data_IF_075680948220
#
_entry.id   IF_075680948220
#
_cell.length_a   1.000
_cell.length_b   1.000
_cell.length_c   1.000
_cell.angle_alpha   90.00
_cell.angle_beta   90.00
_cell.angle_gamma   90.00
#
_symmetry.space_group_name_H-M   'P 1'
#
loop_
_entity.id
_entity.type
_entity.pdbx_description
1 polymer ?
#
# COMPACT_ATOMS: atom_id res chain seq x y z
N UNK A 1 -3.12 33.33 33.64
CA UNK A 1 -1.70 33.82 32.96
C UNK A 1 -1.16 32.37 32.12
N UNK A 2 -1.53 32.10 31.31
CA UNK A 2 -0.77 30.93 30.11
C UNK A 2 0.54 31.28 29.77
N UNK A 3 1.40 30.27 30.15
CA UNK A 3 2.77 30.01 29.78
C UNK A 3 2.82 29.49 28.11
N UNK A 4 3.29 29.85 27.06
CA UNK A 4 3.04 29.82 25.58
C UNK A 4 3.58 28.36 25.58
N UNK A 5 2.86 27.55 24.89
CA UNK A 5 3.86 26.66 24.16
C UNK A 5 4.74 26.65 22.90
N UNK A 6 6.13 26.70 23.88
CA UNK A 6 7.17 26.72 22.74
C UNK A 6 7.48 25.75 21.44
N UNK A 7 7.20 26.25 20.48
CA UNK A 7 7.53 25.58 19.17
C UNK A 7 8.78 25.08 19.16
N UNK A 8 9.05 23.57 19.25
CA UNK A 8 10.30 22.55 19.51
C UNK A 8 10.78 23.19 18.03
N UNK A 9 12.36 23.45 17.86
CA UNK A 9 12.76 23.97 16.60
C UNK A 9 13.11 22.72 16.02
N UNK A 10 13.10 23.21 14.91
CA UNK A 10 12.93 21.55 14.25
C UNK A 10 14.45 20.98 14.04
N UNK A 11 14.86 19.88 13.93
CA UNK A 11 16.19 19.47 14.33
C UNK A 11 16.99 19.80 12.63
N UNK A 12 18.14 20.22 13.20
CA UNK A 12 19.40 20.81 12.12
C UNK A 12 19.51 19.54 11.33
N UNK A 13 20.18 18.74 11.82
CA UNK A 13 20.79 17.53 11.42
C UNK A 13 20.53 16.87 11.70
N UNK A 14 20.30 15.36 10.46
CA UNK A 14 19.62 13.94 10.68
C UNK A 14 20.51 13.17 10.32
N UNK A 15 20.46 12.05 10.90
CA UNK A 15 21.26 11.09 10.65
C UNK A 15 20.30 9.64 9.81
N UNK A 16 20.63 9.72 8.69
CA UNK A 16 19.86 8.74 8.20
C UNK A 16 19.71 7.52 7.44
N UNK A 17 19.27 6.17 8.11
CA UNK A 17 19.29 4.92 7.51
C UNK A 17 19.09 4.70 6.19
N UNK A 18 19.71 4.61 5.15
CA UNK A 18 19.51 4.48 3.77
C UNK A 18 18.54 2.88 3.36
N UNK A 19 19.19 2.18 4.25
CA UNK A 19 18.65 0.45 3.99
C UNK A 19 19.42 0.30 3.30
N UNK A 20 19.26 -1.44 2.71
CA UNK A 20 19.88 -2.29 2.33
C UNK A 20 20.56 -1.82 0.78
N UNK A 21 20.44 -0.99 -0.08
CA UNK A 21 20.44 -0.75 -1.73
C UNK A 21 18.78 0.20 -1.97
N UNK A 22 18.37 -0.85 -2.64
CA UNK A 22 16.85 -0.35 -3.28
C UNK A 22 16.37 0.74 -2.60
N UNK A 23 16.15 2.00 -3.68
CA UNK A 23 15.37 3.49 -2.83
C UNK A 23 14.13 2.95 -2.26
N UNK A 24 13.30 1.97 -2.74
CA UNK A 24 12.09 1.70 -2.19
C UNK A 24 11.77 1.21 -0.66
N UNK A 25 13.15 0.97 -0.62
CA UNK A 25 13.25 0.44 0.89
C UNK A 25 13.43 1.65 1.77
N UNK A 26 13.83 2.84 1.72
CA UNK A 26 14.51 3.75 2.46
C UNK A 26 12.64 4.43 2.94
N UNK A 27 12.31 4.74 4.00
CA UNK A 27 11.56 4.99 5.10
C UNK A 27 11.66 6.73 4.23
N UNK A 28 9.72 6.66 4.73
CA UNK A 28 9.24 7.39 3.83
C UNK A 28 10.28 9.04 4.22
N UNK A 29 10.29 9.24 5.61
CA UNK A 29 10.70 9.80 6.42
C UNK A 29 12.00 10.53 5.75
N UNK A 30 13.29 8.95 5.81
CA UNK A 30 14.75 9.29 4.86
C UNK A 30 14.26 10.18 3.16
N UNK A 31 13.67 9.36 2.99
CA UNK A 31 13.60 10.28 1.00
C UNK A 31 13.21 11.27 1.38
N UNK A 32 12.09 12.08 2.11
CA UNK A 32 11.66 13.16 2.23
C UNK A 32 12.85 14.29 2.38
N UNK A 33 13.34 13.83 3.28
CA UNK A 33 14.06 14.79 4.14
C UNK A 33 15.79 14.59 3.53
N UNK A 34 16.16 13.39 2.63
CA UNK A 34 17.23 13.90 1.92
C UNK A 34 16.90 14.53 0.55
N UNK A 35 16.04 14.59 -0.08
CA UNK A 35 15.19 15.61 -1.15
C UNK A 35 15.01 16.73 -0.95
N UNK A 36 15.36 17.09 0.61
CA UNK A 36 14.83 18.58 0.80
C UNK A 36 15.79 19.18 1.56
N UNK A 37 17.00 18.50 1.45
CA UNK A 37 18.97 18.82 1.78
C UNK A 37 19.19 19.75 1.43
N UNK A 38 19.69 20.93 1.67
CA UNK A 38 21.17 21.80 1.37
C UNK A 38 22.29 20.76 1.03
N UNK A 39 22.39 20.24 2.45
CA UNK A 39 24.08 20.01 2.57
C UNK A 39 23.78 18.39 3.11
N UNK A 40 24.40 17.37 2.06
CA UNK A 40 24.56 16.03 2.07
C UNK A 40 25.57 15.22 2.34
N UNK A 41 25.68 14.51 3.34
CA UNK A 41 27.12 13.70 3.64
C UNK A 41 27.12 12.51 3.29
N UNK A 42 27.85 12.17 2.95
CA UNK A 42 28.33 10.09 2.64
C UNK A 42 29.35 9.78 2.82
N UNK A 43 29.19 8.38 3.24
CA UNK A 43 30.68 7.55 2.82
C UNK A 43 30.41 6.72 2.13
N UNK A 44 31.59 7.08 0.31
CA UNK A 44 31.65 6.55 -1.15
C UNK A 44 31.51 4.96 -0.56
N UNK A 45 31.07 4.63 -1.27
CA UNK A 45 31.27 2.98 -1.71
C UNK A 45 30.57 2.29 -0.85
N UNK A 46 29.94 2.69 0.41
CA UNK A 46 29.32 2.36 1.94
C UNK A 46 27.99 2.74 1.35
N UNK A 47 27.48 3.75 1.07
CA UNK A 47 25.99 4.31 0.72
C UNK A 47 25.84 3.61 -0.46
N UNK A 48 24.71 3.27 -0.72
CA UNK A 48 24.08 2.84 -2.06
C UNK A 48 23.96 3.89 -3.55
N UNK A 49 24.28 3.82 -4.15
CA UNK A 49 24.17 4.96 -5.33
C UNK A 49 22.97 5.55 -5.76
N UNK A 50 22.13 4.45 -5.51
CA UNK A 50 20.62 5.04 -5.79
C UNK A 50 19.88 5.92 -4.43
N UNK A 51 20.60 5.43 -3.86
CA UNK A 51 20.10 6.48 -1.68
C UNK A 51 20.78 8.04 -2.50
N UNK A 52 21.44 8.32 -3.24
CA UNK A 52 22.68 9.18 -3.77
C UNK A 52 21.75 10.17 -4.63
N UNK A 53 20.81 8.94 -5.58
CA UNK A 53 19.36 9.89 -6.89
C UNK A 53 18.84 10.93 -6.07
N UNK A 54 18.68 10.46 -4.82
CA UNK A 54 17.28 11.56 -4.00
C UNK A 54 18.00 12.91 -4.04
N UNK A 55 18.98 13.20 -3.71
CA UNK A 55 20.16 14.31 -3.30
C UNK A 55 19.85 15.46 -4.24
N UNK A 56 19.15 16.10 -3.97
CA UNK A 56 19.02 17.57 -5.24
C UNK A 56 19.87 18.21 -5.76
N UNK A 57 20.08 18.26 -7.06
CA UNK A 57 21.18 18.25 -7.54
C UNK A 57 22.15 20.54 -7.56
N UNK A 58 20.96 20.50 -6.50
CA UNK A 58 21.70 21.70 -5.79
C UNK A 58 22.35 22.05 -4.43
N UNK A 59 21.78 20.50 -3.53
CA UNK A 59 22.69 20.51 -2.64
C UNK A 59 24.06 20.29 -2.66
N UNK A 60 25.15 20.69 -1.58
CA UNK A 60 26.19 20.47 -1.69
C UNK A 60 26.54 18.70 -1.04
N UNK A 61 27.05 18.06 -2.09
CA UNK A 61 27.45 16.83 -1.62
C UNK A 61 28.93 16.78 -0.67
N UNK A 62 28.88 15.63 0.14
CA UNK A 62 30.66 15.89 0.94
C UNK A 62 31.20 14.52 1.39
N UNK A 63 31.69 13.51 0.30
CA UNK A 63 32.04 12.41 0.69
C UNK A 63 32.93 11.91 2.12
N UNK A 64 32.54 11.49 3.09
CA UNK A 64 32.64 11.53 4.33
C UNK A 64 34.05 10.35 4.47
N UNK A 65 34.54 9.82 3.68
CA UNK A 65 35.46 8.46 3.68
C UNK A 65 36.87 8.84 3.75
N UNK A 66 37.09 9.88 3.65
CA UNK A 66 38.27 10.57 3.91
C UNK A 66 38.44 11.57 5.29
N UNK A 67 37.24 11.86 5.92
CA UNK A 67 37.53 13.00 6.23
C UNK A 67 37.90 12.57 8.32
N UNK A 68 37.91 12.85 9.37
CA UNK A 68 38.10 12.83 10.21
C UNK A 68 36.46 13.82 11.28
N UNK A 69 36.39 13.20 11.92
CA UNK A 69 35.24 13.21 12.30
C UNK A 69 35.08 15.34 12.76
N UNK A 70 35.94 15.72 13.55
CA UNK A 70 36.40 17.13 13.41
C UNK A 70 36.21 17.83 12.59
N UNK A 71 36.43 16.95 10.83
CA UNK A 71 36.41 17.70 9.38
C UNK A 71 34.82 17.55 9.36
N UNK A 72 34.43 16.36 9.59
CA UNK A 72 32.76 16.26 9.50
C UNK A 72 31.90 17.22 10.06
N UNK A 73 32.45 17.38 11.15
CA UNK A 73 31.44 18.84 11.84
C UNK A 73 31.80 20.17 11.13
N UNK A 74 33.16 20.15 11.41
CA UNK A 74 33.29 21.76 10.69
C UNK A 74 32.58 21.59 9.39
N UNK A 75 32.16 20.99 8.61
CA UNK A 75 31.58 21.03 6.95
C UNK A 75 29.61 21.00 7.52
N UNK A 76 29.83 20.57 8.36
CA UNK A 76 28.43 20.53 9.45
C UNK A 76 28.05 22.03 9.62
N UNK A 77 29.07 22.17 10.50
CA UNK A 77 29.09 23.78 10.90
C UNK A 77 28.47 25.09 9.71
N UNK A 78 29.57 24.71 8.94
CA UNK A 78 29.42 25.87 7.62
C UNK A 78 28.35 25.44 6.98
N UNK A 79 27.39 24.27 6.85
CA UNK A 79 26.23 23.86 6.34
C UNK A 79 25.47 24.83 7.07
N UNK A 80 25.26 24.93 8.47
CA UNK A 80 24.21 25.27 9.16
C UNK A 80 24.61 26.53 9.52
N UNK A 81 25.42 27.60 9.05
CA UNK A 81 25.98 28.59 8.75
C UNK A 81 25.57 29.31 7.61
N UNK A 82 24.72 28.59 6.29
CA UNK A 82 24.07 28.70 5.11
C UNK A 82 22.63 28.74 5.48
N UNK A 83 22.18 28.12 6.47
CA UNK A 83 21.09 28.01 6.62
C UNK A 83 20.47 26.37 6.16
N UNK A 84 21.33 25.45 5.67
CA UNK A 84 21.23 24.41 5.00
C UNK A 84 20.84 23.59 6.23
N UNK A 85 19.45 22.65 5.55
CA UNK A 85 19.19 21.31 6.11
C UNK A 85 19.99 20.59 5.75
N UNK A 86 21.01 19.30 6.90
CA UNK A 86 22.05 18.25 6.73
C UNK A 86 21.50 17.55 7.25
N UNK A 87 21.67 16.60 5.99
CA UNK A 87 21.31 15.12 5.89
C UNK A 87 23.22 14.52 5.93
N UNK A 88 22.96 13.26 7.06
CA UNK A 88 24.27 12.07 6.97
C UNK A 88 23.85 11.14 6.73
N UNK A 89 24.00 10.37 5.56
CA UNK A 89 23.41 9.00 5.12
C UNK A 89 24.26 7.70 5.55
N UNK A 90 23.76 6.41 5.89
CA UNK A 90 24.26 5.78 6.33
C UNK A 90 23.83 4.40 5.91
N UNK A 91 24.51 2.94 5.77
CA UNK A 91 23.89 2.18 4.57
C UNK A 91 23.04 1.27 5.67
N UNK A 92 22.02 0.76 5.88
CA UNK A 92 21.19 0.14 6.83
C UNK A 92 20.87 0.87 7.75
N UNK A 93 20.64 0.95 9.03
CA UNK A 93 20.58 1.98 10.29
C UNK A 93 21.97 2.36 10.81
N UNK A 94 21.60 4.21 11.18
CA UNK A 94 22.48 4.41 11.63
C UNK A 94 23.15 3.80 13.12
N UNK A 95 22.02 3.20 13.37
CA UNK A 95 22.69 2.13 15.22
C UNK A 95 23.69 1.12 14.48
N UNK A 96 23.82 0.99 13.35
CA UNK A 96 24.53 -0.49 13.32
C UNK A 96 26.14 0.21 12.92
N UNK A 97 26.35 2.08 13.10
CA UNK A 97 27.86 2.21 13.12
C UNK A 97 27.94 3.01 14.03
N UNK A 98 29.38 3.11 14.70
CA UNK A 98 29.95 3.23 15.46
C UNK A 98 30.18 4.88 15.53
N UNK A 99 30.45 5.43 14.42
CA UNK A 99 30.47 6.44 13.72
C UNK A 99 29.26 7.38 13.83
N UNK A 100 28.38 6.64 13.58
CA UNK A 100 27.01 7.38 13.92
C UNK A 100 26.82 7.73 15.69
N UNK A 101 27.22 6.95 16.39
CA UNK A 101 26.66 7.11 17.49
C UNK A 101 28.38 8.34 17.87
N UNK A 102 29.43 8.35 17.58
CA UNK A 102 30.29 9.53 17.79
C UNK A 102 30.10 10.80 17.47
N UNK A 103 29.38 10.57 16.01
CA UNK A 103 29.54 12.24 15.98
C UNK A 103 27.79 12.63 16.35
N UNK A 104 26.84 11.69 16.89
CA UNK A 104 25.81 12.35 17.43
C UNK A 104 25.96 13.13 19.32
N UNK A 105 27.61 12.36 19.53
CA UNK A 105 28.08 12.17 21.18
C UNK A 105 28.96 14.10 20.89
N UNK A 106 28.75 14.26 19.79
CA UNK A 106 30.19 15.19 19.26
C UNK A 106 28.94 16.63 19.12
N UNK A 107 27.85 16.33 18.12
CA UNK A 107 26.54 16.73 17.89
C UNK A 107 25.90 17.82 18.91
N UNK A 108 26.05 16.76 20.09
CA UNK A 108 25.19 16.94 21.29
C UNK A 108 26.32 18.08 22.00
N UNK A 109 27.51 17.30 22.38
CA UNK A 109 28.69 18.29 22.81
C UNK A 109 28.70 20.05 22.15
N UNK A 110 28.24 20.18 20.87
CA UNK A 110 28.47 21.41 19.99
C UNK A 110 27.16 21.86 20.68
N UNK A 111 26.35 21.72 21.01
CA UNK A 111 24.72 21.99 20.82
C UNK A 111 24.19 22.29 19.47
N UNK A 112 24.25 21.09 19.12
CA UNK A 112 23.73 21.37 17.35
C UNK A 112 22.66 20.05 17.65
N UNK A 113 21.19 20.64 17.58
CA UNK A 113 20.22 19.62 17.77
C UNK A 113 20.23 18.75 16.29
N UNK A 114 19.86 17.47 16.73
CA UNK A 114 19.91 16.76 15.53
C UNK A 114 19.60 15.31 15.88
N UNK A 115 18.61 14.76 15.29
CA UNK A 115 17.82 13.33 14.54
C UNK A 115 18.11 12.53 14.15
N UNK A 116 18.00 11.06 15.09
CA UNK A 116 18.32 9.79 14.43
C UNK A 116 17.17 9.70 13.00
N UNK A 117 16.91 9.28 12.09
CA UNK A 117 15.75 8.33 11.72
C UNK A 117 16.30 7.23 11.23
N UNK A 118 15.35 6.08 11.21
CA UNK A 118 15.85 4.55 11.44
C UNK A 118 15.68 4.23 9.95
N UNK A 119 16.48 3.10 9.76
CA UNK A 119 16.61 2.19 8.12
C UNK A 119 16.42 1.16 8.61
N UNK A 120 15.72 0.27 7.11
CA UNK A 120 16.15 -1.07 6.75
C UNK A 120 17.58 -1.74 7.43
N UNK A 121 17.45 -2.59 8.36
CA UNK A 121 19.23 -3.22 8.72
C UNK A 121 19.20 -4.62 7.82
N UNK A 122 20.11 -4.58 7.22
CA UNK A 122 20.90 -5.92 6.41
C UNK A 122 22.02 -6.63 7.34
N UNK A 123 21.97 -8.19 7.43
CA UNK A 123 22.91 -8.78 8.22
C UNK A 123 24.15 -8.44 7.72
N UNK A 124 24.45 -8.41 6.39
CA UNK A 124 25.62 -8.19 5.96
C UNK A 124 26.38 -6.92 6.08
N UNK A 125 25.90 -6.15 6.72
CA UNK A 125 26.96 -4.81 7.45
C UNK A 125 27.08 -5.17 8.62
N UNK A 126 27.15 -6.37 9.39
CA UNK A 126 27.56 -6.47 10.54
C UNK A 126 28.47 -7.81 10.90
N UNK A 127 28.86 -8.53 9.75
CA UNK A 127 29.93 -9.27 9.89
C UNK A 127 30.06 -10.35 8.83
N UNK A 128 31.89 -10.47 8.82
CA UNK A 128 32.04 -11.17 7.46
C UNK A 128 32.15 -12.08 7.59
N UNK A 129 31.42 -12.61 6.13
CA UNK A 129 31.29 -14.00 5.30
C UNK A 129 32.04 -15.15 5.75
N UNK A 130 31.47 -15.58 6.98
CA UNK A 130 32.07 -16.99 7.21
C UNK A 130 31.02 -17.92 7.96
N UNK A 131 30.87 -19.04 6.82
CA UNK A 131 29.08 -19.54 7.26
C UNK A 131 29.27 -20.50 8.36
N UNK A 132 28.10 -19.82 9.12
CA UNK A 132 27.51 -20.13 10.19
C UNK A 132 26.13 -19.42 10.66
N UNK A 133 24.83 -19.74 10.69
CA UNK A 133 24.27 -19.21 10.99
C UNK A 133 23.86 -19.46 12.75
N UNK A 134 23.43 -18.81 13.41
CA UNK A 134 22.74 -18.84 15.17
C UNK A 134 22.22 -19.01 15.09
N UNK A 135 21.33 -19.96 15.62
CA UNK A 135 19.92 -20.22 16.01
C UNK A 135 19.24 -19.21 16.96
N UNK A 136 17.99 -18.85 16.77
CA UNK A 136 17.38 -17.86 17.04
C UNK A 136 16.94 -18.05 19.00
N UNK A 137 17.27 -19.31 19.17
CA UNK A 137 16.67 -19.81 20.28
C UNK A 137 17.52 -20.10 21.53
N UNK A 138 18.37 -18.93 22.08
CA UNK A 138 18.48 -19.52 23.29
C UNK A 138 17.90 -20.25 24.67
N UNK A 139 18.63 -21.90 24.60
CA UNK A 139 18.63 -22.72 25.43
C UNK A 139 19.57 -23.00 25.36
N UNK A 140 20.11 -23.61 26.85
CA UNK A 140 20.58 -24.13 27.48
C UNK A 140 20.69 -26.02 27.69
N UNK A 141 21.69 -27.01 27.81
CA UNK A 141 21.79 -27.83 28.19
C UNK A 141 21.97 -28.95 26.87
N UNK A 142 22.68 -30.08 26.04
CA UNK A 142 23.62 -30.40 27.25
C UNK A 142 24.26 -32.08 26.10
N UNK A 143 25.29 -32.14 26.06
CA UNK A 143 25.64 -33.59 25.31
C UNK A 143 25.22 -35.12 25.48
N UNK A 144 25.06 -35.42 24.79
CA UNK A 144 25.55 -36.41 24.80
C UNK A 144 25.48 -37.33 23.04
N UNK A 145 26.44 -37.99 22.67
CA UNK A 145 25.89 -38.81 21.43
C UNK A 145 25.43 -40.15 21.46
N UNK A 146 25.21 -40.38 20.37
CA UNK A 146 25.57 -42.41 20.15
C UNK A 146 24.89 -42.83 18.86
N UNK A 147 25.03 -43.41 18.25
CA UNK A 147 25.17 -44.31 17.17
C UNK A 147 23.48 -45.05 16.90
N UNK A 148 23.69 -45.21 15.59
CA UNK A 148 22.71 -46.53 15.00
C UNK A 148 22.22 -47.75 15.48
N UNK A 149 21.36 -48.26 15.28
CA UNK A 149 21.04 -49.51 13.70
C UNK A 149 19.29 -49.07 13.09
N UNK A 150 19.47 -50.18 12.54
CA UNK A 150 18.45 -50.36 11.00
C UNK A 150 17.24 -51.21 11.67
N UNK A 151 16.56 -51.23 10.74
CA UNK A 151 15.55 -51.79 9.75
C UNK A 151 14.46 -52.49 10.49
N UNK A 152 13.03 -52.19 9.95
CA UNK A 152 12.52 -53.76 9.46
C UNK A 152 10.73 -52.93 9.03
N UNK A 153 10.72 -54.14 8.11
CA UNK A 153 9.39 -53.84 7.00
C UNK A 153 8.12 -54.47 7.69
N UNK A 154 7.29 -53.86 7.70
CA UNK A 154 5.67 -54.00 7.65
C UNK A 154 4.58 -53.43 6.83
N UNK A 155 3.93 -54.55 6.15
CA UNK A 155 2.89 -53.74 5.41
C UNK A 155 1.27 -53.55 6.01
N UNK A 156 0.72 -52.77 5.28
CA UNK A 156 -0.38 -52.57 5.80
C UNK A 156 -1.46 -51.67 4.81
N UNK A 157 -1.87 -52.13 3.62
CA UNK A 157 -2.82 -51.32 2.67
C UNK A 157 -4.22 -51.18 3.75
N UNK A 158 -4.55 -49.96 3.79
CA UNK A 158 -5.74 -49.58 4.85
C UNK A 158 -6.10 -48.59 4.54
N UNK A 159 -7.60 -47.98 4.09
CA UNK A 159 -8.25 -46.83 2.74
C UNK A 159 -7.85 -45.52 2.81
N UNK A 160 -8.29 -44.90 1.97
CA UNK A 160 -8.10 -43.33 1.67
C UNK A 160 -9.15 -42.79 3.56
N UNK A 161 -8.18 -42.06 4.44
CA UNK A 161 -8.81 -41.27 4.82
C UNK A 161 -7.92 -39.99 4.90
N UNK A 162 -9.23 -39.00 4.70
CA UNK A 162 -8.87 -37.69 4.39
C UNK A 162 -7.41 -37.22 4.93
N UNK A 163 -6.73 -36.00 4.16
CA UNK A 163 -5.88 -35.34 5.09
C UNK A 163 -6.37 -34.67 5.79
N UNK A 164 -6.34 -34.90 7.25
CA UNK A 164 -6.11 -34.27 8.26
C UNK A 164 -5.17 -33.10 8.49
N UNK A 165 -4.64 -32.42 7.39
CA UNK A 165 -4.02 -31.57 7.81
C UNK A 165 -4.82 -29.98 8.52
N UNK A 166 -4.67 -29.70 10.18
CA UNK A 166 -5.33 -28.75 11.48
C UNK A 166 -4.82 -27.55 10.45
N UNK A 167 -3.95 -27.28 9.66
CA UNK A 167 -3.61 -25.80 9.01
C UNK A 167 -4.88 -25.77 7.83
N UNK A 168 -5.02 -24.67 7.58
CA UNK A 168 -5.55 -24.66 6.02
C UNK A 168 -4.20 -24.37 4.78
N UNK A 169 -5.15 -25.21 4.10
CA UNK A 169 -4.16 -24.50 2.55
C UNK A 169 -4.24 -23.59 2.09
N UNK A 170 -3.87 -23.34 0.86
CA UNK A 170 -3.78 -21.65 0.41
C UNK A 170 -4.61 -20.82 0.27
N UNK A 171 -4.87 -19.93 0.66
CA UNK A 171 -6.05 -18.84 0.75
C UNK A 171 -5.56 -18.03 -0.55
N UNK A 172 -7.04 -18.08 -1.12
CA UNK A 172 -6.60 -17.08 -2.27
C UNK A 172 -7.34 -15.81 -2.17
N UNK A 173 -6.97 -14.30 -1.82
CA UNK A 173 -7.38 -13.54 -2.03
C UNK A 173 -7.78 -12.68 -3.34
N UNK A 174 -8.85 -12.15 -3.97
CA UNK A 174 -9.16 -11.26 -4.95
C UNK A 174 -8.66 -9.66 -4.46
N UNK A 175 -7.94 -9.26 -5.14
CA UNK A 175 -7.48 -8.03 -4.72
C UNK A 175 -7.79 -6.15 -5.20
N UNK A 176 -6.96 -5.86 -5.13
CA UNK A 176 -7.09 -4.38 -5.69
C UNK A 176 -7.89 -3.26 -4.80
N UNK A 177 -7.99 -3.94 -3.48
CA UNK A 177 -8.49 -2.56 -2.63
C UNK A 177 -7.69 -2.39 -1.27
N UNK A 178 -8.08 -1.56 -0.37
CA UNK A 178 -7.73 -1.38 0.55
C UNK A 178 -7.84 -1.91 1.82
N UNK A 179 -8.92 -2.71 1.57
CA UNK A 179 -9.11 -3.97 2.52
C UNK A 179 -9.06 -5.15 2.34
N UNK A 180 -8.66 -5.78 1.05
CA UNK A 180 -7.86 -6.48 0.35
C UNK A 180 -6.39 -6.49 0.91
N UNK A 181 -5.43 -5.58 0.69
CA UNK A 181 -4.58 -5.12 0.98
C UNK A 181 -4.43 -5.66 2.68
N UNK A 182 -5.22 -4.81 3.57
CA UNK A 182 -5.04 -4.70 4.91
C UNK A 182 -5.06 -6.49 5.31
N UNK A 183 -6.11 -6.94 4.72
CA UNK A 183 -6.63 -8.37 4.73
C UNK A 183 -5.07 -9.57 4.57
N UNK A 184 -4.80 -9.22 3.49
CA UNK A 184 -3.20 -9.88 3.04
C UNK A 184 -2.25 -9.97 4.28
N UNK A 185 -2.02 -8.94 4.64
CA UNK A 185 -1.04 -8.45 5.46
C UNK A 185 -1.33 -8.94 6.56
N UNK A 186 -2.76 -8.80 7.38
CA UNK A 186 -3.10 -9.59 8.60
C UNK A 186 -3.37 -10.95 8.29
N UNK A 187 -3.69 -11.75 7.36
CA UNK A 187 -3.30 -13.08 7.13
C UNK A 187 -1.83 -13.63 7.38
N UNK A 188 -1.33 -12.82 6.43
CA UNK A 188 -0.06 -13.34 6.30
C UNK A 188 1.43 -12.87 7.65
N UNK A 189 0.72 -12.04 8.42
CA UNK A 189 1.12 -11.94 9.46
C UNK A 189 1.13 -13.12 10.48
N UNK A 190 -0.24 -13.75 10.35
CA UNK A 190 -0.90 -14.72 11.00
C UNK A 190 -0.49 -16.01 10.71
N UNK A 191 0.57 -15.85 9.71
CA UNK A 191 1.33 -17.60 9.54
C UNK A 191 0.66 -18.05 8.25
N UNK A 192 -0.64 -17.59 7.67
CA UNK A 192 -0.88 -18.49 6.59
C UNK A 192 -0.45 -17.96 5.39
N UNK A 193 -0.81 -18.96 4.59
CA UNK A 193 -0.48 -19.02 3.54
C UNK A 193 -1.14 -18.43 2.38
N UNK A 194 -1.28 -17.13 1.90
CA UNK A 194 -2.05 -16.60 1.33
C UNK A 194 -1.14 -15.73 -0.34
N UNK A 195 -2.46 -15.81 -1.05
CA UNK A 195 -1.84 -15.28 -2.35
C UNK A 195 -3.05 -14.14 -2.77
N UNK A 196 -2.41 -13.38 -3.06
CA UNK A 196 -2.89 -12.43 -3.97
C UNK A 196 -3.12 -12.12 -5.63
N UNK A 197 -4.28 -11.95 -5.42
CA UNK A 197 -4.64 -12.17 -7.56
C UNK A 197 -4.97 -10.58 -7.69
N UNK A 198 -3.92 -9.56 -8.25
CA UNK A 198 -4.37 -8.17 -8.71
C UNK A 198 -4.51 -8.39 -10.60
N UNK A 199 -5.51 -7.75 -10.69
CA UNK A 199 -5.77 -8.08 -12.23
C UNK A 199 -5.08 -7.26 -13.25
N UNK A 200 -4.13 -6.56 -12.69
CA UNK A 200 -2.84 -6.26 -13.33
C UNK A 200 -2.80 -4.79 -14.34
N UNK A 201 -4.55 -4.12 -13.88
CA UNK A 201 -4.51 -3.02 -14.31
C UNK A 201 -3.69 -1.39 -14.30
N UNK A 202 -2.74 -1.93 -13.39
CA UNK A 202 -1.58 -0.68 -12.82
C UNK A 202 -0.56 -1.10 -13.29
N UNK A 203 0.35 -0.16 -13.67
CA UNK A 203 1.70 -0.33 -14.15
C UNK A 203 2.69 -0.92 -12.97
N UNK A 204 2.52 0.18 -11.72
CA UNK A 204 3.13 0.01 -10.45
C UNK A 204 1.99 -0.37 -9.53
N UNK A 205 1.56 -1.52 -9.10
CA UNK A 205 0.62 -1.51 -7.67
C UNK A 205 0.95 -1.46 -6.67
N UNK A 206 0.54 -0.68 -5.78
CA UNK A 206 1.07 -1.34 -4.08
C UNK A 206 0.46 -2.89 -3.65
N UNK A 207 2.02 -3.31 -3.87
CA UNK A 207 2.18 -5.04 -3.66
C UNK A 207 1.64 -5.29 -1.82
N UNK A 208 0.67 -5.85 -1.69
CA UNK A 208 0.53 -6.74 0.06
C UNK A 208 1.25 -7.51 0.01
N UNK A 209 1.75 -7.63 1.37
CA UNK A 209 2.13 -8.60 1.53
C UNK A 209 1.97 -10.40 0.90
N UNK A 210 2.97 -10.91 1.46
CA UNK A 210 2.88 -12.56 0.75
C UNK A 210 2.80 -12.60 -0.54
N UNK A 211 2.65 -13.79 -0.77
CA UNK A 211 2.48 -13.99 -2.76
C UNK A 211 1.56 -13.27 -3.30
N UNK A 212 1.91 -12.44 -4.29
CA UNK A 212 1.28 -11.80 -5.97
C UNK A 212 1.18 -12.43 -7.54
N UNK A 213 0.59 -12.90 -7.37
CA UNK A 213 -0.40 -13.17 -8.85
C UNK A 213 -0.62 -11.66 -9.18
N UNK A 214 -0.45 -11.46 -10.50
CA UNK A 214 -0.54 -10.21 -11.66
C UNK A 214 -0.81 -10.89 -13.08
N UNK A 215 -2.14 -10.56 -12.83
CA UNK A 215 -2.83 -11.30 -14.20
C UNK A 215 -4.60 -11.53 -13.71
N UNK A 216 -4.80 -11.70 -15.04
CA UNK A 216 -6.38 -12.44 -14.86
C UNK A 216 -6.06 -14.03 -15.05
N UNK A 217 -7.22 -14.99 -14.12
CA UNK A 217 -7.11 -15.99 -14.75
C UNK A 217 -7.64 -16.70 -15.94
N UNK A 218 -8.04 -15.61 -16.64
CA UNK A 218 -8.65 -15.84 -18.41
C UNK A 218 -10.34 -16.22 -18.03
N UNK A 219 -10.95 -16.92 -17.51
CA UNK A 219 -12.02 -16.93 -16.73
C UNK A 219 -12.42 -18.03 -15.87
N UNK A 220 -14.02 -18.01 -15.63
CA UNK A 220 -14.12 -19.00 -14.40
C UNK A 220 -13.34 -20.15 -14.31
N UNK A 221 -13.23 -20.95 -15.38
CA UNK A 221 -12.89 -22.39 -15.75
C UNK A 221 -10.90 -22.40 -15.76
N UNK A 222 -10.51 -21.48 -16.20
CA UNK A 222 -8.99 -20.99 -15.25
C UNK A 222 -8.59 -20.93 -14.07
N UNK A 223 -9.51 -19.96 -13.70
CA UNK A 223 -9.63 -19.43 -11.81
C UNK A 223 -9.88 -21.10 -11.05
N UNK A 224 -11.39 -21.55 -12.14
CA UNK A 224 -11.02 -23.04 -11.33
C UNK A 224 -10.02 -24.04 -11.06
N UNK A 225 -9.36 -24.16 -12.22
CA UNK A 225 -7.77 -24.94 -12.58
C UNK A 225 -6.95 -24.46 -11.38
N UNK A 226 -7.15 -23.01 -11.11
CA UNK A 226 -6.13 -22.50 -10.69
C UNK A 226 -6.29 -23.18 -8.93
N UNK A 227 -7.19 -22.47 -8.45
CA UNK A 227 -7.91 -23.18 -7.24
C UNK A 227 -7.35 -24.78 -7.19
N UNK A 228 -7.32 -25.75 -7.62
CA UNK A 228 -7.37 -27.18 -7.90
C UNK A 228 -5.92 -27.89 -7.57
N UNK A 229 -5.38 -26.92 -8.50
CA UNK A 229 -3.58 -27.29 -8.62
C UNK A 229 -2.65 -26.56 -7.95
N UNK A 230 -3.22 -25.37 -7.05
CA UNK A 230 -2.88 -24.84 -5.98
C UNK A 230 -3.04 -25.11 -4.52
N UNK A 231 -3.94 -26.46 -4.19
CA UNK A 231 -4.98 -26.85 -3.38
C UNK A 231 -5.75 -25.63 -2.35
N UNK A 232 -6.01 -24.43 -3.20
CA UNK A 232 -6.48 -23.40 -2.53
C UNK A 232 -7.81 -23.69 -1.72
N UNK A 233 -7.44 -23.62 -0.44
CA UNK A 233 -8.46 -23.82 0.87
C UNK A 233 -9.50 -22.91 0.75
N UNK A 234 -9.58 -21.71 0.76
CA UNK A 234 -10.75 -20.28 0.60
C UNK A 234 -10.40 -19.55 0.05
N UNK A 235 -11.35 -19.01 -0.77
CA UNK A 235 -11.68 -17.42 -1.52
C UNK A 235 -11.78 -16.66 -1.56
N UNK A 236 -11.55 -15.51 -1.26
CA UNK A 236 -11.54 -14.22 -0.66
C UNK A 236 -11.86 -13.15 -2.05
N UNK A 237 -13.14 -12.89 -2.13
CA UNK A 237 -13.44 -11.42 -3.08
C UNK A 237 -13.19 -10.58 -2.24
N UNK A 238 -12.06 -9.60 -2.25
CA UNK A 238 -12.13 -8.49 -1.82
C UNK A 238 -11.76 -7.23 -2.83
N UNK A 239 -12.27 -7.41 -4.27
CA UNK A 239 -12.21 -6.45 -5.81
C UNK A 239 -12.93 -5.58 -4.92
N UNK A 240 -12.76 -4.54 -5.96
CA UNK A 240 -13.46 -3.54 -6.19
C UNK A 240 -15.02 -3.51 -6.62
N UNK A 241 -16.27 -3.43 -5.97
CA UNK A 241 -17.45 -3.46 -6.20
C UNK A 241 -18.01 -2.92 -7.58
N UNK A 242 -17.12 -2.75 -8.50
CA UNK A 242 -17.44 -2.62 -10.06
C UNK A 242 -16.78 -3.27 -10.79
N UNK A 243 -15.70 -4.60 -10.22
CA UNK A 243 -15.01 -5.63 -10.73
C UNK A 243 -15.92 -6.66 -10.64
N UNK A 244 -16.89 -6.83 -11.54
CA UNK A 244 -18.06 -7.47 -11.84
C UNK A 244 -17.43 -8.97 -12.53
N UNK A 245 -16.53 -8.97 -13.34
CA UNK A 245 -16.31 -10.18 -14.10
C UNK A 245 -15.61 -10.96 -13.26
N UNK A 246 -14.80 -10.70 -12.63
CA UNK A 246 -13.61 -11.57 -11.90
C UNK A 246 -14.64 -11.91 -10.27
N UNK A 247 -15.47 -11.12 -10.11
CA UNK A 247 -16.51 -11.60 -9.04
C UNK A 247 -17.69 -12.31 -9.22
N UNK A 248 -17.76 -12.42 -10.58
CA UNK A 248 -18.67 -13.79 -11.20
C UNK A 248 -18.10 -14.77 -11.54
N UNK A 249 -16.81 -14.73 -11.77
CA UNK A 249 -15.93 -16.01 -12.27
C UNK A 249 -15.28 -16.46 -10.97
N UNK A 250 -15.19 -15.70 -9.70
CA UNK A 250 -15.28 -16.66 -8.25
C UNK A 250 -16.54 -17.02 -7.65
N UNK A 251 -17.37 -16.72 -8.13
CA UNK A 251 -18.66 -17.67 -8.11
C UNK A 251 -18.56 -18.92 -8.28
N UNK A 252 -18.62 -18.71 -9.71
CA UNK A 252 -18.75 -20.20 -10.67
C UNK A 252 -17.16 -21.15 -10.39
N UNK A 253 -16.74 -20.58 -9.83
CA UNK A 253 -14.83 -21.36 -9.89
C UNK A 253 -15.26 -22.11 -8.07
N UNK A 254 -15.46 -21.45 -8.10
CA UNK A 254 -15.98 -21.60 -6.43
C UNK A 254 -16.82 -22.82 -5.95
N UNK A 255 -18.28 -22.74 -7.13
CA UNK A 255 -19.24 -23.44 -7.28
C UNK A 255 -18.74 -24.47 -7.74
N UNK A 256 -17.75 -24.63 -8.90
CA UNK A 256 -17.04 -25.76 -9.72
C UNK A 256 -16.57 -26.46 -8.67
N UNK A 257 -15.60 -26.28 -8.15
CA UNK A 257 -14.42 -26.63 -7.12
C UNK A 257 -14.83 -27.01 -5.68
N UNK A 258 -16.03 -26.37 -5.06
CA UNK A 258 -16.10 -27.15 -3.68
C UNK A 258 -15.50 -25.98 -2.60
N UNK A 259 -14.57 -25.06 -2.90
CA UNK A 259 -13.84 -24.30 -2.37
C UNK A 259 -14.30 -23.29 -1.55
N UNK A 260 -14.31 -22.82 -0.57
CA UNK A 260 -15.72 -21.95 -0.29
C UNK A 260 -15.20 -20.35 -0.48
N UNK A 261 -16.41 -19.59 -0.48
CA UNK A 261 -15.88 -17.92 -1.26
C UNK A 261 -16.67 -17.35 -0.22
N UNK A 262 -15.98 -16.59 0.12
CA UNK A 262 -16.17 -14.71 0.94
C UNK A 262 -16.24 -13.77 -0.12
N UNK A 263 -17.05 -12.95 0.68
CA UNK A 263 -17.07 -11.81 -0.37
C UNK A 263 -17.19 -10.58 0.70
N UNK A 264 -15.39 -9.53 0.70
CA UNK A 264 -15.28 -8.35 1.74
C UNK A 264 -15.87 -7.44 0.90
N UNK A 265 -16.38 -6.94 1.22
CA UNK A 265 -17.47 -5.37 0.32
C UNK A 265 -17.53 -4.66 1.45
N UNK A 266 -17.19 -3.65 1.03
CA UNK A 266 -17.58 -2.32 2.10
C UNK A 266 -19.25 -1.44 1.75
N UNK A 267 -19.83 -1.40 2.82
CA UNK A 267 -21.40 -1.20 2.31
C UNK A 267 -21.09 0.53 1.79
N UNK A 268 -22.47 0.23 0.81
CA UNK A 268 -22.87 1.95 0.40
C UNK A 268 -22.24 3.01 1.16
N UNK A 269 -21.91 4.20 0.25
CA UNK A 269 -22.39 5.18 1.72
C UNK A 269 -23.73 5.73 1.89
N UNK A 270 -23.87 6.08 3.18
CA UNK A 270 -25.38 7.13 3.09
C UNK A 270 -25.07 8.86 3.50
N UNK A 271 -26.35 9.21 2.26
CA UNK A 271 -26.20 10.44 2.80
C UNK A 271 -26.81 11.15 4.00
N UNK A 272 -25.64 11.77 4.27
CA UNK A 272 -25.65 12.66 5.78
C UNK A 272 -26.65 14.30 5.28
N UNK A 273 -27.05 14.52 6.75
CA UNK A 273 -27.54 16.10 6.86
C UNK A 273 -26.19 16.95 5.79
N UNK A 274 -26.85 17.53 5.09
CA UNK A 274 -25.89 18.70 4.11
C UNK A 274 -25.80 18.03 2.83
N UNK A 275 -25.50 16.72 2.41
CA UNK A 275 -25.44 15.83 0.99
C UNK A 275 -26.51 16.83 0.09
N UNK A 276 -25.69 16.54 -0.83
CA UNK A 276 -26.51 16.92 -2.19
C UNK A 276 -25.97 16.23 -3.44
N UNK A 277 -26.61 14.76 -3.50
CA UNK A 277 -26.25 13.99 -4.18
C UNK A 277 -27.09 13.64 -5.68
N UNK A 278 -26.49 13.76 -6.52
CA UNK A 278 -27.70 13.43 -8.16
C UNK A 278 -26.90 11.99 -8.01
N UNK A 279 -27.64 11.13 -7.39
CA UNK A 279 -28.01 9.02 -8.34
C UNK A 279 -28.10 8.96 -9.25
N UNK A 280 -26.96 8.65 -10.29
CA UNK A 280 -27.29 7.74 -11.79
C UNK A 280 -26.55 6.44 -11.59
N UNK A 281 -27.36 5.24 -12.65
CA UNK A 281 -27.52 4.27 -12.73
C UNK A 281 -26.15 3.80 -12.99
N UNK A 282 -25.51 4.62 -14.02
CA UNK A 282 -24.54 4.52 -14.29
C UNK A 282 -23.53 5.59 -15.08
N UNK A 283 -22.50 4.97 -16.17
CA UNK A 283 -21.04 6.25 -16.74
C UNK A 283 -22.09 7.16 -17.67
N UNK A 284 -22.86 6.40 -18.83
CA UNK A 284 -24.05 7.63 -19.65
C UNK A 284 -24.79 8.26 -18.89
N UNK A 285 -25.16 7.96 -18.07
CA UNK A 285 -26.16 8.71 -17.32
C UNK A 285 -25.71 10.10 -16.30
N UNK A 286 -24.26 9.80 -15.69
CA UNK A 286 -23.28 10.51 -15.44
C UNK A 286 -22.73 11.77 -16.39
N UNK A 287 -22.28 11.56 -17.55
CA UNK A 287 -22.57 12.31 -18.38
C UNK A 287 -23.79 13.37 -18.68
N UNK A 288 -24.83 12.99 -18.71
CA UNK A 288 -25.96 13.58 -19.36
C UNK A 288 -26.38 14.52 -18.26
N UNK A 289 -25.84 13.84 -17.11
CA UNK A 289 -25.81 14.77 -15.56
C UNK A 289 -25.28 15.59 -15.82
N UNK A 290 -23.96 15.90 -16.23
CA UNK A 290 -22.83 16.61 -15.80
C UNK A 290 -23.28 17.86 -17.14
N UNK A 291 -22.93 17.27 -18.64
CA UNK A 291 -23.38 18.05 -19.37
C UNK A 291 -24.09 19.46 -19.59
N UNK A 292 -23.84 20.53 -19.78
CA UNK A 292 -24.47 21.54 -19.82
C UNK A 292 -24.88 22.24 -18.53
N UNK A 293 -25.01 21.12 -17.36
CA UNK A 293 -25.26 21.68 -15.74
C UNK A 293 -24.34 22.55 -15.39
N UNK A 294 -23.57 21.37 -15.63
CA UNK A 294 -21.62 22.46 -14.86
C UNK A 294 -20.79 22.56 -15.95
N UNK A 295 -20.00 23.16 -15.24
CA UNK A 295 -18.81 23.91 -16.21
C UNK A 295 -17.48 23.85 -15.27
N UNK A 296 -17.33 23.25 -14.15
CA UNK A 296 -15.92 22.72 -13.39
C UNK A 296 -15.89 21.35 -13.14
N UNK A 297 -16.20 20.60 -13.50
CA UNK A 297 -16.60 18.52 -12.74
C UNK A 297 -15.15 18.52 -12.47
N UNK A 298 -15.08 17.63 -11.27
CA UNK A 298 -14.16 16.93 -10.45
C UNK A 298 -14.55 15.16 -10.67
N UNK A 299 -13.84 14.79 -11.82
CA UNK A 299 -13.72 13.28 -11.64
C UNK A 299 -13.03 12.39 -11.38
N UNK A 300 -13.46 11.33 -10.15
CA UNK A 300 -12.69 10.14 -9.44
C UNK A 300 -13.23 8.89 -9.49
N UNK A 301 -13.57 9.35 -10.98
CA UNK A 301 -14.40 7.93 -11.36
C UNK A 301 -13.07 6.34 -11.78
N UNK A 302 -11.92 7.21 -11.78
CA UNK A 302 -10.72 6.33 -12.57
C UNK A 302 -10.17 6.28 -14.09
N UNK A 303 -9.70 5.90 -14.46
CA UNK A 303 -9.05 6.11 -15.63
C UNK A 303 -9.69 5.27 -16.78
N UNK A 304 -10.81 4.37 -16.84
CA UNK A 304 -11.45 4.09 -18.04
C UNK A 304 -12.98 5.08 -18.01
N UNK A 305 -13.65 5.40 -16.69
CA UNK A 305 -14.43 6.33 -16.60
C UNK A 305 -14.28 7.81 -17.18
N UNK A 306 -13.03 8.07 -16.89
CA UNK A 306 -12.77 9.71 -17.43
C UNK A 306 -13.01 9.85 -18.69
N UNK A 307 -12.88 8.86 -19.93
CA UNK A 307 -12.73 9.21 -21.54
C UNK A 307 -14.25 8.75 -21.64
N UNK A 308 -14.96 8.53 -21.07
CA UNK A 308 -16.73 8.92 -21.13
C UNK A 308 -17.29 10.39 -21.62
N UNK A 309 -16.22 11.05 -20.67
CA UNK A 309 -16.68 12.68 -20.89
C UNK A 309 -15.93 13.71 -21.94
N UNK A 310 -15.23 12.83 -23.34
CA UNK A 310 -14.27 13.11 -24.16
C UNK A 310 -14.85 14.30 -24.91
N UNK A 311 -16.47 13.74 -24.94
CA UNK A 311 -17.23 14.59 -25.91
C UNK A 311 -18.15 16.37 -25.47
N UNK A 312 -17.47 15.82 -24.15
CA UNK A 312 -18.31 17.31 -23.73
C UNK A 312 -16.95 18.79 -23.84
N UNK A 313 -17.39 19.65 -25.06
CA UNK A 313 -16.60 21.08 -24.97
C UNK A 313 -16.88 21.45 -24.04
N UNK A 314 -18.02 22.06 -23.50
CA UNK A 314 -18.33 22.85 -22.46
C UNK A 314 -17.92 23.03 -21.40
N UNK A 315 -17.42 21.74 -20.43
CA UNK A 315 -16.67 21.71 -19.08
C UNK A 315 -15.13 22.09 -19.17
N UNK A 316 -14.83 22.28 -17.67
CA UNK A 316 -13.08 22.53 -17.58
C UNK A 316 -12.93 21.18 -16.70
N UNK A 317 -12.68 20.37 -16.94
CA UNK A 317 -12.47 18.92 -16.40
C UNK A 317 -11.51 19.27 -15.04
N UNK A 318 -11.62 18.56 -13.89
CA UNK A 318 -10.60 18.17 -13.10
C UNK A 318 -10.19 16.44 -12.93
N UNK A 319 -9.28 16.12 -14.00
CA UNK A 319 -9.86 14.37 -13.77
C UNK A 319 -8.42 14.03 -12.68
N UNK A 320 -9.02 13.04 -12.00
CA UNK A 320 -7.78 12.85 -10.61
C UNK A 320 -8.24 10.81 -11.20
N UNK A 321 -6.52 10.40 -11.29
CA UNK A 321 -6.75 9.27 -12.11
C UNK A 321 -5.20 9.06 -10.99
N UNK A 322 -5.06 7.35 -10.86
CA UNK A 322 -3.92 6.65 -9.89
C UNK A 322 -2.48 6.51 -11.26
N UNK A 323 -2.96 6.60 -12.74
CA UNK A 323 -2.39 6.49 -14.11
C UNK A 323 -3.61 7.12 -15.09
N UNK A 324 -2.99 7.38 -16.56
CA UNK A 324 -3.22 8.33 -17.36
C UNK A 324 -4.43 7.44 -17.74
N UNK A 325 -5.30 7.63 -18.09
CA UNK A 325 -6.62 7.30 -18.93
C UNK A 325 -6.43 6.75 -20.37
N UNK A 326 -6.72 6.09 -20.91
CA UNK A 326 -5.55 5.26 -22.30
C UNK A 326 -6.64 5.42 -23.26
N UNK A 327 -7.96 6.52 -23.14
CA UNK A 327 -8.77 7.03 -24.17
C UNK A 327 -8.90 8.72 -24.41
N UNK A 328 -9.61 8.99 -25.56
CA UNK A 328 -9.73 10.26 -25.60
C UNK A 328 -10.29 11.23 -24.26
N UNK A 329 -10.13 12.46 -23.80
CA UNK A 329 -10.20 13.25 -22.80
C UNK A 329 -10.74 14.17 -23.31
N UNK A 330 -11.92 14.95 -22.23
CA UNK A 330 -12.53 16.00 -22.61
C UNK A 330 -11.53 17.36 -23.17
N UNK A 331 -11.38 18.31 -24.29
CA UNK A 331 -11.24 19.35 -24.68
C UNK A 331 -10.40 19.80 -23.67
N UNK A 332 -11.24 20.15 -22.49
CA UNK A 332 -10.51 21.23 -21.38
C UNK A 332 -10.23 20.82 -20.04
N UNK A 333 -9.28 20.13 -19.82
CA UNK A 333 -8.74 19.51 -18.29
C UNK A 333 -7.64 19.65 -17.94
N UNK A 334 -7.49 19.50 -16.49
CA UNK A 334 -6.46 19.33 -15.63
C UNK A 334 -6.20 17.74 -15.03
N UNK A 335 -5.47 17.06 -15.64
CA UNK A 335 -4.95 15.86 -15.41
C UNK A 335 -3.94 15.50 -13.83
N UNK A 336 -4.01 15.10 -12.59
CA UNK A 336 -3.84 14.74 -12.10
C UNK A 336 -3.69 13.50 -11.37
N UNK A 337 -2.34 13.14 -11.48
CA UNK A 337 -2.00 11.60 -11.45
C UNK A 337 -1.46 11.62 -10.01
N UNK A 338 -2.61 10.91 -9.18
CA UNK A 338 -2.20 10.87 -7.79
C UNK A 338 -2.69 9.48 -7.16
N UNK A 339 -2.54 8.86 -6.02
CA UNK A 339 -3.08 7.54 -5.32
C UNK A 339 -2.90 7.89 -4.03
N UNK A 340 -4.49 7.36 -3.21
CA UNK A 340 -4.80 7.93 -2.00
C UNK A 340 -4.35 6.99 -1.02
N UNK A 341 -4.92 6.94 0.29
CA UNK A 341 -5.84 7.75 0.79
C UNK A 341 -5.66 9.28 0.30
N UNK A 342 -6.94 9.72 0.40
CA UNK A 342 -6.68 11.16 0.68
C UNK A 342 -7.28 11.95 1.74
N UNK A 343 -7.11 13.35 2.33
CA UNK A 343 -7.61 13.56 3.56
C UNK A 343 -8.64 14.62 3.18
N UNK A 344 -9.35 14.62 4.28
CA UNK A 344 -10.45 16.07 3.36
C UNK A 344 -9.66 17.62 3.40
N UNK A 345 -9.33 17.87 3.87
CA UNK A 345 -8.27 18.89 3.76
C UNK A 345 -7.54 19.39 2.02
N UNK A 346 -7.45 18.34 2.26
CA UNK A 346 -6.44 18.17 0.54
C UNK A 346 -7.73 17.98 -0.32
N UNK A 347 -8.99 17.73 -0.20
CA UNK A 347 -10.07 17.88 -0.85
C UNK A 347 -10.70 18.61 -1.19
N UNK A 348 -10.79 19.58 0.32
CA UNK A 348 -11.14 21.02 0.53
C UNK A 348 -10.45 21.69 -0.37
N UNK A 349 -9.17 21.91 -0.60
CA UNK A 349 -8.31 22.40 -0.95
C UNK A 349 -8.29 22.92 -2.59
N UNK A 350 -8.21 21.13 -3.12
CA UNK A 350 -8.11 21.09 -4.52
C UNK A 350 -9.96 21.67 -5.22
N UNK A 351 -10.87 20.88 -4.10
CA UNK A 351 -11.74 21.48 -5.19
C UNK A 351 -12.40 23.31 -4.68
N UNK A 352 -11.49 23.55 -3.89
CA UNK A 352 -12.07 24.76 -3.37
C UNK A 352 -11.05 25.64 -4.87
N UNK A 353 -9.81 25.77 -4.87
CA UNK A 353 -8.61 25.91 -5.57
C UNK A 353 -8.88 25.95 -7.37
N UNK A 354 -9.48 25.01 -7.57
CA UNK A 354 -10.53 24.65 -8.85
C UNK A 354 -11.70 25.27 -9.10
N UNK A 355 -12.03 25.91 -8.30
CA UNK A 355 -13.66 26.23 -7.98
C UNK A 355 -14.71 24.56 -8.77
N UNK A 356 -14.42 24.04 -8.39
CA UNK A 356 -14.83 22.48 -8.77
C UNK A 356 -16.30 22.72 -8.46
N UNK A 357 -17.61 22.73 -9.37
CA UNK A 357 -18.96 22.63 -9.12
C UNK A 357 -19.90 21.66 -9.40
N UNK A 358 -19.20 20.22 -9.22
CA UNK A 358 -19.92 19.22 -9.16
C UNK A 358 -18.55 17.81 -9.32
N UNK A 359 -18.68 17.13 -7.92
CA UNK A 359 -18.20 16.11 -7.92
C UNK A 359 -18.69 14.96 -8.68
N UNK A 360 -18.06 13.79 -9.46
CA UNK A 360 -18.48 12.43 -10.02
C UNK A 360 -17.46 11.52 -9.59
N UNK A 361 -18.35 10.71 -9.37
CA UNK A 361 -17.58 9.63 -8.50
C UNK A 361 -18.16 8.29 -8.11
N UNK A 362 -17.86 7.44 -7.94
CA UNK A 362 -18.25 5.73 -8.41
C UNK A 362 -18.82 5.58 -6.56
N UNK A 363 -19.85 4.86 -6.59
CA UNK A 363 -20.37 4.61 -5.14
C UNK A 363 -19.29 3.25 -4.81
N UNK A 364 -18.04 3.46 -4.49
CA UNK A 364 -16.98 2.70 -3.97
C UNK A 364 -17.34 1.92 -2.73
N UNK A 365 -17.72 3.32 -1.98
CA UNK A 365 -18.21 3.17 -0.54
C UNK A 365 -16.70 3.05 0.08
N UNK A 366 -16.48 2.29 1.73
CA UNK A 366 -15.52 2.99 2.34
C UNK A 366 -15.09 4.24 2.88
N UNK A 367 -14.51 4.14 4.53
CA UNK A 367 -13.98 5.13 5.05
C UNK A 367 -12.68 5.66 4.40
N UNK A 368 -11.90 4.86 3.50
CA UNK A 368 -10.94 5.33 2.96
C UNK A 368 -10.60 6.39 1.81
N UNK A 369 -12.05 6.30 0.79
CA UNK A 369 -12.41 6.87 -0.14
C UNK A 369 -13.40 7.64 0.31
N UNK A 370 -13.81 8.27 1.79
CA UNK A 370 -14.98 9.44 1.83
C UNK A 370 -14.59 10.63 1.72
N UNK A 371 -13.09 10.94 2.17
CA UNK A 371 -12.24 12.38 1.96
C UNK A 371 -13.26 13.27 0.89
N UNK A 372 -13.69 13.27 0.11
CA UNK A 372 -14.33 13.31 -1.40
C UNK A 372 -15.42 14.26 -0.91
N UNK A 373 -16.48 13.49 -0.42
CA UNK A 373 -17.87 13.33 -0.07
C UNK A 373 -18.18 14.52 1.05
N UNK A 374 -16.87 14.37 2.13
CA UNK A 374 -17.36 15.16 3.57
C UNK A 374 -16.47 16.54 2.91
N UNK A 375 -15.35 17.10 1.87
CA UNK A 375 -15.15 18.41 1.48
C UNK A 375 -16.14 18.57 0.51
N UNK A 376 -16.92 17.95 -0.53
CA UNK A 376 -18.36 18.47 -0.86
C UNK A 376 -18.80 18.93 -0.37
N UNK A 377 -19.35 17.76 0.71
CA UNK A 377 -20.33 18.86 1.58
C UNK A 377 -19.92 20.13 2.30
N UNK A 378 -18.36 19.81 3.26
CA UNK A 378 -18.45 21.41 3.46
C UNK A 378 -18.24 22.31 2.62
N UNK A 379 -18.51 22.05 1.25
CA UNK A 379 -18.62 23.25 0.12
C UNK A 379 -19.88 23.28 -0.24
N UNK A 380 -20.51 22.57 -0.44
CA UNK A 380 -22.04 22.55 -0.66
C UNK A 380 -21.50 22.53 -2.29
N UNK A 381 -20.68 21.32 -2.07
CA UNK A 381 -20.79 20.62 -4.01
C UNK A 381 -21.89 19.73 -4.16
N UNK A 382 -22.71 20.22 -5.41
CA UNK A 382 -23.38 18.40 -5.45
C UNK A 382 -22.56 17.64 -5.94
N UNK A 383 -22.87 15.98 -5.68
CA UNK A 383 -21.85 14.76 -6.05
C UNK A 383 -22.85 13.82 -7.03
N UNK A 384 -22.78 14.16 -8.45
CA UNK A 384 -23.04 12.87 -9.20
C UNK A 384 -22.59 11.79 -8.62
N UNK A 385 -23.46 11.12 -8.01
CA UNK A 385 -23.01 9.30 -7.63
C UNK A 385 -23.00 8.51 -8.67
N UNK A 386 -22.19 7.65 -9.24
CA UNK A 386 -22.84 6.72 -9.77
C UNK A 386 -22.84 5.57 -9.13
N UNK A 387 -23.92 5.11 -9.11
CA UNK A 387 -24.28 3.36 -8.27
C UNK A 387 -23.37 2.72 -8.82
N UNK A 388 -23.60 1.20 -7.84
CA UNK A 388 -22.71 -0.17 -8.10
C UNK A 388 -23.50 -0.51 -8.80
N UNK A 389 -23.06 -1.51 -10.28
CA UNK A 389 -23.58 -1.94 -11.01
C UNK A 389 -24.23 -3.20 -10.30
N UNK A 390 -26.06 -3.56 -10.91
CA UNK A 390 -26.36 -4.88 -10.51
C UNK A 390 -25.49 -6.02 -10.49
N UNK A 391 -25.61 -6.31 -9.66
CA UNK A 391 -24.49 -7.69 -9.63
C UNK A 391 -25.29 -8.98 -10.04
N UNK A 392 -24.30 -9.25 -11.29
CA UNK A 392 -24.61 -10.46 -12.16
C UNK A 392 -24.79 -11.57 -11.33
N UNK A 393 -24.33 -11.83 -10.47
CA UNK A 393 -24.77 -12.86 -9.56
C UNK A 393 -26.38 -13.27 -9.16
N UNK A 394 -26.40 -11.98 -8.98
CA UNK A 394 -27.82 -11.81 -8.58
C UNK A 394 -29.14 -11.87 -9.78
N UNK A 395 -28.51 -11.54 -10.46
CA UNK A 395 -29.24 -11.44 -11.77
C UNK A 395 -29.22 -12.97 -13.16
N UNK A 396 -28.24 -13.40 -12.67
CA UNK A 396 -28.39 -14.94 -13.43
C UNK A 396 -28.86 -15.72 -12.14
N UNK A 397 -29.62 -15.72 -11.13
CA UNK A 397 -29.75 -16.59 -10.17
C UNK A 397 -28.53 -17.66 -9.72
N UNK A 398 -27.42 -17.20 -9.82
CA UNK A 398 -26.05 -17.78 -8.99
C UNK A 398 -26.32 -17.73 -7.52
N UNK A 399 -25.44 -18.84 -6.98
CA UNK A 399 -25.23 -18.57 -5.54
C UNK A 399 -24.71 -17.51 -5.12
N UNK A 400 -25.69 -16.40 -4.41
CA UNK A 400 -25.11 -15.07 -3.22
C UNK A 400 -23.83 -15.67 -2.59
N UNK A 401 -22.58 -14.98 -2.11
CA UNK A 401 -21.86 -15.53 -1.27
C UNK A 401 -22.16 -14.64 -0.27
N UNK A 402 -21.78 -15.88 0.88
CA UNK A 402 -21.71 -14.80 2.02
C UNK A 402 -20.87 -13.33 2.22
N UNK A 403 -21.39 -12.41 2.31
CA UNK A 403 -20.17 -10.85 2.87
C UNK A 403 -20.55 -10.52 4.06
N UNK A 404 -19.04 -10.35 4.05
CA UNK A 404 -18.95 -9.37 5.06
C UNK A 404 -18.12 -8.27 5.06
N UNK A 405 -18.29 -7.21 5.86
CA UNK A 405 -17.82 -5.87 5.68
C UNK A 405 -16.85 -5.14 6.18
N UNK A 406 -16.04 -6.06 6.98
CA UNK A 406 -15.03 -5.54 8.03
C UNK A 406 -13.92 -6.74 7.49
N UNK A 407 -12.38 -6.11 7.76
CA UNK A 407 -11.46 -7.22 7.30
C UNK A 407 -11.21 -7.94 8.52
N UNK A 408 -11.85 -7.19 9.79
CA UNK A 408 -11.62 -8.63 10.71
C UNK A 408 -13.02 -9.31 10.88
N UNK A 409 -13.81 -9.07 10.48
CA UNK A 409 -15.00 -10.38 10.14
C UNK A 409 -14.38 -11.29 9.23
N UNK A 410 -13.95 -11.06 7.82
CA UNK A 410 -13.16 -11.92 7.10
C UNK A 410 -12.14 -12.97 7.62
N UNK A 411 -11.61 -12.62 8.54
CA UNK A 411 -10.69 -12.86 9.48
C UNK A 411 -10.95 -14.09 10.00
N UNK A 412 -11.98 -13.78 11.05
CA UNK A 412 -12.79 -14.47 11.61
C UNK A 412 -13.72 -15.53 10.81
N UNK A 413 -14.32 -15.54 9.85
CA UNK A 413 -14.90 -16.23 9.15
C UNK A 413 -13.56 -17.41 8.58
N UNK A 414 -12.22 -17.11 8.48
CA UNK A 414 -11.38 -18.32 8.32
C UNK A 414 -11.10 -18.85 9.63
N UNK A 415 -10.81 -18.26 10.81
CA UNK A 415 -10.47 -18.66 12.18
C UNK A 415 -11.87 -19.98 12.14
N UNK A 416 -12.83 -19.59 12.21
CA UNK A 416 -14.06 -20.11 12.31
C UNK A 416 -14.47 -21.28 11.71
N UNK A 417 -13.73 -21.39 10.46
CA UNK A 417 -13.66 -22.32 9.49
C UNK A 417 -12.42 -23.16 9.76
N UNK A 418 -11.13 -22.83 10.04
CA UNK A 418 -9.71 -23.57 9.88
C UNK A 418 -8.89 -23.30 11.09
N UNK A 419 -9.89 -22.94 12.15
CA UNK A 419 -9.45 -22.80 13.54
C UNK A 419 -9.52 -23.82 14.09
N UNK A 420 -8.42 -24.34 14.81
CA UNK A 420 -8.67 -25.78 15.57
C UNK A 420 -9.64 -25.44 17.29
N UNK A 421 -10.84 -26.21 17.38
CA UNK A 421 -11.41 -25.94 18.21
C UNK A 421 -11.04 -26.65 19.27
#
# INVERSE_FOLDING_TARGET
>A
MTRGSGAETPPAVHLIGVGPGPVDLLTVRASRLIAMSGTCLYAHGVVPAEAMSLVPPTARVVDTSGLSEGQAIDEISAALGRGDRVVHLFAGDPEQHPESRNLADTLDSAGISWEHVPGICHPDFTTPLDGAQPDPFGGARGEESATADQAAAGSGRSAAGAPSSTAPGKILVLGGTVEARRLADLLVSAGLDVVTALAGKLARPRLPRGEVLIGGFGDADGLAQWLRTNGASAVIDATDPFALQISTDAVLATADTGVPLLRLQRPNWTEGEGDCWIRVPDMPAAVEAVRGNFRRPMLTVGKLGASEFADDSQGAYLIRCSEPPPGPLPERYLLVLDRGPFGVDSERTIMSRHRIDVLVTRESGGKASAAKLEAARALNIPVVMVERPRDPIEAADLPVPETVHRVDEAARWLVERFGSR
#
